data_IF_512231153752
#
_entry.id   IF_512231153752
#
_cell.length_a   1.000
_cell.length_b   1.000
_cell.length_c   1.000
_cell.angle_alpha   90.00
_cell.angle_beta   90.00
_cell.angle_gamma   90.00
#
_symmetry.space_group_name_H-M   'P 1'
#
loop_
_entity.id
_entity.type
_entity.pdbx_description
1 polymer ?
#
# COMPACT_ATOMS: atom_id res chain seq x y z
N UNK A 1 -29.50 5.53 43.70
CA UNK A 1 -28.22 5.71 44.01
C UNK A 1 -28.08 7.00 43.67
N UNK A 2 -27.76 8.26 44.44
CA UNK A 2 -26.74 9.56 44.43
C UNK A 2 -25.59 9.71 43.96
N UNK A 3 -24.81 9.47 42.84
CA UNK A 3 -23.31 9.45 42.32
C UNK A 3 -22.78 10.93 43.04
N UNK A 4 -21.97 11.16 43.92
CA UNK A 4 -21.93 11.83 44.71
C UNK A 4 -20.74 12.83 43.78
N UNK A 5 -21.04 13.91 43.64
CA UNK A 5 -19.71 14.82 42.10
C UNK A 5 -18.39 14.78 42.32
N UNK A 6 -18.17 14.44 43.08
CA UNK A 6 -16.16 13.86 42.98
C UNK A 6 -16.19 12.56 42.36
N UNK A 7 -17.09 11.58 42.34
CA UNK A 7 -17.21 9.99 41.66
C UNK A 7 -17.35 10.50 39.96
N UNK A 8 -18.92 11.73 40.05
CA UNK A 8 -19.36 11.90 38.76
C UNK A 8 -17.87 12.69 37.77
N UNK A 9 -17.41 13.39 38.37
CA UNK A 9 -16.07 13.85 37.78
C UNK A 9 -14.82 12.91 37.47
N UNK A 10 -14.68 11.98 38.13
CA UNK A 10 -13.71 10.95 38.03
C UNK A 10 -14.31 10.28 36.76
N UNK A 11 -15.13 9.64 36.77
CA UNK A 11 -16.06 9.27 35.65
C UNK A 11 -15.57 9.89 34.29
N UNK A 12 -16.17 10.91 34.27
CA UNK A 12 -15.62 11.71 33.18
C UNK A 12 -14.72 11.84 32.52
N UNK A 13 -13.43 12.29 33.62
CA UNK A 13 -12.44 12.23 33.30
C UNK A 13 -11.52 10.98 32.45
N UNK A 14 -12.08 9.87 33.32
CA UNK A 14 -11.74 8.07 32.66
C UNK A 14 -12.61 8.12 31.27
N UNK A 15 -13.80 8.49 31.13
CA UNK A 15 -14.40 8.23 29.79
C UNK A 15 -13.68 9.45 28.25
N UNK A 16 -13.18 10.50 28.64
CA UNK A 16 -12.21 11.26 27.77
C UNK A 16 -10.49 10.74 27.66
N UNK A 17 -10.04 9.98 28.49
CA UNK A 17 -8.77 9.27 28.58
C UNK A 17 -8.75 7.87 27.56
N UNK A 18 -10.54 7.80 27.87
CA UNK A 18 -10.98 5.93 26.85
C UNK A 18 -10.97 6.67 25.36
N UNK A 19 -11.36 7.72 24.98
CA UNK A 19 -11.92 8.52 23.74
C UNK A 19 -10.63 9.05 23.35
N UNK A 20 -9.91 9.50 24.15
CA UNK A 20 -8.35 10.31 23.57
C UNK A 20 -7.72 8.52 23.36
N UNK A 21 -7.27 8.32 23.86
CA UNK A 21 -6.79 6.68 23.67
C UNK A 21 -7.31 5.67 22.90
N UNK A 22 -8.54 5.26 22.21
CA UNK A 22 -9.38 5.02 21.49
C UNK A 22 -9.16 5.37 20.37
N UNK A 23 -9.46 6.47 20.21
CA UNK A 23 -8.99 7.22 19.04
C UNK A 23 -7.74 7.47 18.50
N UNK A 24 -7.15 7.98 19.20
CA UNK A 24 -5.85 7.40 18.75
C UNK A 24 -5.17 5.80 18.15
N UNK A 25 -5.48 5.26 18.85
CA UNK A 25 -5.46 3.44 18.43
C UNK A 25 -6.34 3.22 17.11
N UNK A 26 -7.55 3.56 16.58
CA UNK A 26 -7.81 3.49 15.11
C UNK A 26 -6.91 4.39 14.40
N UNK A 27 -6.81 5.36 14.74
CA UNK A 27 -5.62 6.83 13.58
C UNK A 27 -4.21 5.80 13.38
N UNK A 28 -4.21 4.66 13.98
CA UNK A 28 -2.52 3.72 13.55
C UNK A 28 -3.00 2.87 12.86
N UNK A 29 -3.94 2.60 11.84
CA UNK A 29 -4.66 1.60 11.36
C UNK A 29 -3.92 2.07 9.85
N UNK A 30 -3.50 3.24 9.72
CA UNK A 30 -2.88 2.88 7.99
C UNK A 30 -1.42 3.28 7.54
N UNK A 31 -1.14 2.77 6.95
CA UNK A 31 0.64 3.11 6.65
C UNK A 31 0.82 3.47 5.09
N UNK A 32 1.84 3.92 5.33
CA UNK A 32 2.34 4.46 3.61
C UNK A 32 2.45 3.34 2.83
N UNK A 33 2.41 3.04 1.68
CA UNK A 33 3.23 1.94 0.59
C UNK A 33 4.74 1.83 0.67
N UNK A 34 5.40 2.87 1.18
CA UNK A 34 6.96 2.85 1.78
C UNK A 34 6.93 2.10 2.45
N UNK A 35 6.65 2.26 3.37
CA UNK A 35 6.31 1.06 4.89
C UNK A 35 5.76 -0.32 4.95
N UNK A 36 4.85 -0.32 3.68
CA UNK A 36 4.29 -1.90 3.11
C UNK A 36 4.81 -2.67 2.41
N UNK A 37 5.51 -1.53 1.42
CA UNK A 37 5.99 -2.42 0.75
C UNK A 37 7.47 -2.30 0.53
N UNK A 38 8.12 -1.52 1.08
CA UNK A 38 9.67 -0.84 0.62
C UNK A 38 10.63 -0.93 1.41
N UNK A 39 10.12 -1.37 2.53
CA UNK A 39 10.89 -1.00 4.02
C UNK A 39 12.00 -1.66 3.84
N UNK A 40 12.18 -3.04 3.41
CA UNK A 40 13.54 -3.58 2.92
C UNK A 40 13.85 -3.68 1.82
N UNK A 41 13.29 -3.05 0.73
CA UNK A 41 14.28 -2.61 -0.20
C UNK A 41 15.24 -1.58 -0.45
N UNK A 42 16.18 -1.87 -0.90
CA UNK A 42 17.21 -0.48 -1.02
C UNK A 42 17.32 0.28 -2.56
N UNK A 43 16.42 1.36 -1.90
CA UNK A 43 15.54 2.24 -3.41
C UNK A 43 16.82 2.54 -4.44
N UNK A 44 17.74 2.50 -4.22
CA UNK A 44 18.97 2.93 -4.91
C UNK A 44 19.38 1.32 -6.05
N UNK A 45 18.92 0.77 -5.72
CA UNK A 45 19.50 -0.56 -6.29
C UNK A 45 18.46 -1.11 -7.08
N UNK A 46 17.00 0.22 -7.04
CA UNK A 46 16.04 -0.25 -8.19
C UNK A 46 16.78 -0.28 -9.50
N UNK A 47 16.54 -0.86 -10.24
CA UNK A 47 17.00 -0.57 -11.80
C UNK A 47 16.04 -0.68 -12.91
N UNK A 48 14.72 -1.20 -12.27
CA UNK A 48 13.64 -1.50 -13.21
C UNK A 48 12.58 -1.34 -12.98
N UNK A 49 11.33 -0.96 -13.23
CA UNK A 49 9.99 -0.87 -12.89
C UNK A 49 9.10 -1.49 -14.21
N UNK A 50 8.48 -2.57 -13.95
CA UNK A 50 7.81 -3.22 -15.37
C UNK A 50 6.62 -3.51 -15.02
N UNK A 51 5.65 -3.12 -15.76
CA UNK A 51 4.05 -3.00 -15.95
C UNK A 51 3.40 -2.90 -16.71
N UNK A 52 2.61 -4.41 -16.35
CA UNK A 52 1.74 -4.52 -17.32
C UNK A 52 -0.15 -4.12 -16.98
N UNK A 53 -0.51 -3.73 -18.22
CA UNK A 53 -1.87 -3.54 -17.82
C UNK A 53 -2.59 -4.66 -18.80
N UNK A 54 -3.62 -5.06 -17.69
CA UNK A 54 -4.31 -6.13 -18.09
C UNK A 54 -5.75 -5.75 -18.55
N UNK A 55 -5.90 -6.15 -20.21
CA UNK A 55 -7.14 -5.32 -20.64
C UNK A 55 -8.45 -6.77 -20.81
N UNK A 56 -9.76 -6.41 -20.73
CA UNK A 56 -10.68 -7.36 -20.52
C UNK A 56 -10.44 -8.79 -21.02
N UNK A 57 -9.49 -8.76 -22.49
CA UNK A 57 -9.52 -10.31 -23.38
C UNK A 57 -8.02 -9.74 -23.16
N UNK A 58 -7.03 -11.27 -22.82
CA UNK A 58 -5.92 -11.22 -22.47
C UNK A 58 -4.82 -11.46 -23.47
N UNK A 59 -5.40 -11.18 -25.13
CA UNK A 59 -5.10 -11.15 -25.95
C UNK A 59 -4.05 -9.64 -26.34
N UNK A 60 -4.58 -8.92 -25.42
CA UNK A 60 -4.08 -7.56 -25.89
C UNK A 60 -3.40 -6.72 -24.26
N UNK A 61 -2.17 -8.04 -23.69
CA UNK A 61 -1.75 -7.40 -22.83
C UNK A 61 -0.85 -6.08 -22.55
N UNK A 62 -0.67 -4.76 -22.55
CA UNK A 62 0.58 -4.00 -22.40
C UNK A 62 0.89 -4.14 -22.02
N UNK A 63 2.64 -3.87 -22.24
CA UNK A 63 3.70 -4.04 -21.05
C UNK A 63 4.21 -2.93 -21.16
N UNK A 64 5.25 -2.34 -20.69
CA UNK A 64 5.73 -1.37 -20.40
C UNK A 64 6.96 -1.90 -19.14
N UNK A 65 8.32 -1.13 -19.78
CA UNK A 65 9.31 -1.59 -18.80
C UNK A 65 10.23 0.22 -18.62
N UNK A 66 10.28 0.60 -17.76
CA UNK A 66 10.91 1.62 -16.84
C UNK A 66 12.20 1.42 -16.65
N UNK A 67 12.77 1.83 -17.19
CA UNK A 67 14.38 1.53 -16.71
C UNK A 67 15.43 2.77 -16.29
N UNK A 68 14.87 4.10 -17.01
CA UNK A 68 15.04 5.42 -16.88
C UNK A 68 15.30 5.60 -15.04
N UNK A 69 16.28 5.86 -14.44
CA UNK A 69 16.38 6.40 -13.20
C UNK A 69 15.72 7.24 -12.50
N UNK A 70 15.44 8.37 -13.17
CA UNK A 70 14.99 9.95 -12.89
C UNK A 70 13.21 9.11 -12.75
N UNK A 71 12.73 8.78 -14.00
CA UNK A 71 11.44 7.81 -14.30
C UNK A 71 11.01 6.91 -12.84
N UNK A 72 11.99 6.08 -12.75
CA UNK A 72 11.83 5.22 -11.71
C UNK A 72 12.07 6.16 -9.98
N UNK A 73 12.64 6.96 -9.99
CA UNK A 73 12.56 8.04 -9.08
C UNK A 73 10.90 8.76 -8.40
N UNK A 74 10.59 9.16 -9.96
CA UNK A 74 9.63 10.04 -9.98
C UNK A 74 7.98 8.78 -9.71
N UNK A 75 7.97 7.50 -10.18
CA UNK A 75 7.03 6.22 -10.06
C UNK A 75 7.30 6.41 -8.29
N UNK A 76 8.27 5.74 -7.83
CA UNK A 76 8.74 5.03 -6.40
C UNK A 76 8.25 6.65 -5.80
N UNK A 77 8.06 7.62 -5.37
CA UNK A 77 8.19 8.92 -4.83
C UNK A 77 6.26 8.38 -4.68
N UNK A 78 5.60 8.72 -6.15
CA UNK A 78 4.39 9.27 -6.16
C UNK A 78 3.67 7.89 -5.24
N UNK A 79 4.19 6.67 -6.11
CA UNK A 79 3.53 5.40 -4.91
C UNK A 79 3.82 5.29 -3.31
N UNK A 80 4.82 6.45 -3.02
CA UNK A 80 5.63 6.15 -1.85
C UNK A 80 4.18 7.16 -1.10
N UNK A 81 3.60 7.83 -1.18
CA UNK A 81 2.58 8.77 -1.03
C UNK A 81 1.45 8.52 -0.33
N UNK A 82 1.23 7.21 -1.28
CA UNK A 82 -0.13 6.23 -1.18
C UNK A 82 -0.60 5.78 0.45
N UNK A 83 -1.53 5.86 0.79
CA UNK A 83 -2.26 5.48 2.45
C UNK A 83 -2.81 4.20 2.35
N UNK A 84 -2.61 3.10 2.69
CA UNK A 84 -2.57 1.58 2.87
C UNK A 84 -3.16 1.53 4.14
N UNK A 85 -4.37 0.78 4.50
CA UNK A 85 -4.70 -0.02 5.13
C UNK A 85 -4.89 -1.87 5.03
N UNK A 86 -4.42 -2.34 6.07
CA UNK A 86 -4.00 -3.66 5.78
C UNK A 86 -5.49 -4.29 5.74
N UNK A 87 -6.03 -4.98 4.65
CA UNK A 87 -7.05 -5.69 4.32
C UNK A 87 -6.90 -7.31 4.67
N UNK A 88 -8.28 -7.72 5.60
CA UNK A 88 -8.20 -9.41 5.77
C UNK A 88 -9.24 -9.65 4.56
N UNK A 89 -9.55 -9.18 3.09
CA UNK A 89 -10.40 -9.02 2.19
C UNK A 89 -9.36 -10.07 1.76
N UNK A 90 -10.23 -11.27 0.41
CA UNK A 90 -9.40 -11.71 -0.40
C UNK A 90 -9.21 -10.81 -1.33
N UNK A 91 -8.14 -11.23 -2.25
CA UNK A 91 -7.75 -10.36 -3.75
C UNK A 91 -9.35 -10.35 -4.47
N UNK A 92 -9.37 -9.18 -5.04
CA UNK A 92 -10.22 -9.29 -5.85
C UNK A 92 -9.92 -10.63 -6.72
N UNK A 93 -10.86 -11.01 -7.88
CA UNK A 93 -10.71 -11.95 -8.99
C UNK A 93 -10.32 -11.10 -10.62
N UNK A 94 -9.89 -9.94 -10.68
CA UNK A 94 -8.69 -9.04 -11.65
C UNK A 94 -8.65 -8.01 -11.37
N UNK A 95 -7.35 -8.11 -11.93
CA UNK A 95 -5.91 -7.07 -11.31
C UNK A 95 -6.01 -6.28 -12.24
N UNK A 96 -6.39 -5.00 -12.69
CA UNK A 96 -6.42 -3.79 -13.25
C UNK A 96 -4.29 -3.55 -13.96
N UNK A 97 -3.70 -3.72 -13.00
CA UNK A 97 -2.46 -3.58 -13.05
C UNK A 97 -1.60 -4.58 -12.23
N UNK A 98 -0.45 -5.18 -12.91
CA UNK A 98 0.67 -6.05 -12.75
C UNK A 98 1.79 -5.18 -12.28
N UNK A 99 2.72 -4.76 -11.14
CA UNK A 99 4.05 -4.32 -11.20
C UNK A 99 4.88 -5.01 -10.57
N UNK A 100 5.92 -4.62 -11.22
CA UNK A 100 7.45 -5.40 -10.81
C UNK A 100 8.29 -4.68 -10.52
N UNK A 101 8.90 -4.42 -9.36
CA UNK A 101 10.04 -3.47 -9.12
C UNK A 101 10.99 -4.62 -8.61
N UNK A 102 11.90 -4.48 -9.36
CA UNK A 102 13.18 -4.98 -9.93
C UNK A 102 14.70 -4.04 -9.30
N UNK A 103 15.37 -4.79 -8.16
CA UNK A 103 16.72 -4.03 -7.77
C UNK A 103 17.55 -5.63 -7.90
N UNK A 104 18.83 -5.05 -8.61
CA UNK A 104 20.00 -5.79 -9.16
C UNK A 104 19.27 -6.61 -9.49
N UNK A 105 18.51 -6.42 -10.87
CA UNK A 105 17.81 -7.47 -12.37
C UNK A 105 16.63 -8.54 -11.16
N UNK A 106 16.78 -8.18 -10.44
CA UNK A 106 16.05 -9.58 -9.04
C UNK A 106 14.49 -8.76 -8.63
N UNK A 107 13.58 -9.62 -8.67
CA UNK A 107 12.21 -9.06 -8.38
C UNK A 107 12.52 -9.24 -6.77
N UNK A 108 12.22 -7.61 -6.20
CA UNK A 108 11.93 -7.46 -5.06
C UNK A 108 10.41 -7.47 -4.60
N UNK A 109 10.07 -6.66 -5.36
CA UNK A 109 8.25 -6.21 -4.88
C UNK A 109 7.38 -6.30 -6.12
N UNK A 110 6.44 -7.05 -5.71
CA UNK A 110 5.18 -6.99 -6.63
C UNK A 110 4.47 -6.68 -6.27
N UNK A 111 3.52 -6.36 -7.06
CA UNK A 111 2.36 -5.33 -7.08
C UNK A 111 1.12 -5.75 -8.08
N UNK A 112 -0.40 -5.88 -7.32
CA UNK A 112 -1.34 -6.04 -8.30
C UNK A 112 -2.25 -4.96 -7.60
N UNK A 113 -2.67 -4.15 -8.70
CA UNK A 113 -3.69 -2.99 -7.94
C UNK A 113 -4.83 -3.46 -8.69
N UNK A 114 -5.78 -3.79 -8.39
CA UNK A 114 -7.35 -3.51 -8.42
C UNK A 114 -8.41 -2.89 -7.90
N UNK A 115 -8.53 -1.62 -9.45
CA UNK A 115 -9.19 -0.22 -9.81
C UNK A 115 -8.61 0.00 -9.08
N UNK A 116 -8.84 1.63 -8.19
CA UNK A 116 -8.80 2.34 -7.40
C UNK A 116 -8.70 1.71 -5.84
N UNK A 117 -9.39 1.03 -5.17
CA UNK A 117 -9.61 0.53 -4.08
C UNK A 117 -8.78 -0.09 -3.08
N UNK A 118 -7.93 -0.88 -4.29
CA UNK A 118 -7.35 -2.34 -3.70
C UNK A 118 -5.91 -2.46 -4.35
N UNK A 119 -5.05 -2.85 -3.26
CA UNK A 119 -3.86 -3.34 -3.48
C UNK A 119 -3.41 -4.91 -2.92
N UNK A 120 -2.76 -5.45 -3.56
CA UNK A 120 -1.99 -7.03 -2.90
C UNK A 120 -0.55 -6.92 -3.73
N UNK A 121 0.13 -6.84 -2.53
CA UNK A 121 1.64 -6.30 -2.66
C UNK A 121 2.41 -7.88 -2.06
N UNK A 122 3.49 -8.56 -2.47
CA UNK A 122 4.48 -9.15 -2.80
C UNK A 122 5.71 -9.02 -2.80
N UNK A 123 6.18 -9.64 -1.47
CA UNK A 123 7.57 -9.34 -0.86
C UNK A 123 8.24 -10.67 -1.20
N UNK A 124 8.94 -10.45 -2.25
CA UNK A 124 10.24 -11.63 -2.63
C UNK A 124 10.78 -11.93 -1.90
N UNK A 125 12.16 -10.91 -1.40
CA UNK A 125 13.22 -11.19 -0.69
C UNK A 125 13.07 -11.21 0.69
N UNK A 126 12.19 -11.25 1.66
CA UNK A 126 11.47 -11.37 2.80
C UNK A 126 12.15 -12.48 3.18
N UNK A 127 12.97 -13.00 4.12
CA UNK A 127 13.27 -14.38 5.14
C UNK A 127 11.65 -14.41 5.84
N UNK A 128 11.63 -16.18 5.59
CA UNK A 128 10.24 -16.67 6.20
C UNK A 128 10.71 -16.55 7.29
N UNK A 129 9.65 -16.77 7.92
CA UNK A 129 7.97 -17.34 7.95
C UNK A 129 6.66 -16.15 7.32
N UNK A 130 7.02 -14.97 7.70
CA UNK A 130 6.04 -14.00 7.40
C UNK A 130 5.18 -13.93 5.79
N UNK A 131 4.07 -13.83 5.80
CA UNK A 131 2.90 -13.75 4.26
C UNK A 131 3.65 -12.85 3.80
N UNK A 132 4.43 -13.56 2.72
CA UNK A 132 4.48 -12.54 1.27
C UNK A 132 4.11 -12.07 0.67
N UNK A 133 2.36 -12.04 0.88
CA UNK A 133 1.65 -11.68 0.13
C UNK A 133 0.74 -10.79 1.17
N UNK A 134 0.48 -9.40 1.24
CA UNK A 134 -0.47 -8.82 2.12
C UNK A 134 -1.35 -7.87 1.13
N UNK A 135 -2.66 -7.79 1.58
CA UNK A 135 -3.93 -7.19 0.66
C UNK A 135 -3.69 -6.38 1.58
N UNK A 136 -4.27 -4.88 0.91
CA UNK A 136 -4.83 -3.62 1.14
C UNK A 136 -5.69 -2.87 1.05
N UNK A 137 -6.61 -1.78 1.79
CA UNK A 137 -7.29 -1.15 1.14
C UNK A 137 -6.29 0.26 0.90
N UNK A 138 -6.22 0.64 -0.44
CA UNK A 138 -5.86 2.08 -0.61
C UNK A 138 -7.08 3.38 0.03
N UNK A 139 -6.71 4.09 0.72
CA UNK A 139 -6.92 4.82 1.53
C UNK A 139 -7.36 6.56 1.23
N UNK A 140 -5.84 6.95 0.77
CA UNK A 140 -5.36 7.84 -0.17
C UNK A 140 -4.30 8.16 -0.79
N UNK A 141 -4.05 9.07 -1.84
CA UNK A 141 -2.84 9.37 -2.30
C UNK A 141 -2.77 9.07 -3.25
N UNK A 142 -3.62 7.95 -4.02
CA UNK A 142 -3.27 7.07 -5.46
C UNK A 142 -3.64 7.80 -6.50
N UNK A 143 -2.67 8.38 -7.42
CA UNK A 143 -3.17 8.70 -8.85
C UNK A 143 -2.73 7.40 -9.73
N UNK A 144 -4.13 7.05 -10.08
CA UNK A 144 -4.43 6.41 -11.47
C UNK A 144 -3.64 6.81 -12.63
N UNK A 145 -3.78 8.21 -13.03
CA UNK A 145 -3.35 8.74 -14.04
C UNK A 145 -1.83 8.62 -13.97
N UNK A 146 -1.38 8.64 -13.53
CA UNK A 146 0.09 8.41 -13.43
C UNK A 146 0.70 7.40 -14.36
N UNK A 147 0.12 5.86 -14.06
CA UNK A 147 0.40 4.82 -14.12
C UNK A 147 -0.13 4.93 -15.68
N UNK A 148 -1.41 4.97 -16.18
CA UNK A 148 -1.77 5.03 -17.11
C UNK A 148 -1.01 5.83 -18.36
N UNK A 149 -0.52 7.18 -17.97
CA UNK A 149 -0.41 7.88 -18.62
C UNK A 149 1.49 6.92 -19.58
N UNK A 150 1.92 6.37 -18.73
CA UNK A 150 2.81 5.57 -18.82
C UNK A 150 2.74 4.39 -20.20
N UNK A 151 1.14 4.58 -20.81
CA UNK A 151 1.13 3.83 -22.03
C UNK A 151 0.60 4.41 -22.78
N UNK A 152 0.65 5.57 -23.03
CA UNK A 152 0.13 6.56 -24.09
C UNK A 152 1.34 6.78 -24.55
#
# INVERSE_FOLDING_TARGET
>A
MKIQKKYALSIIILFVVIVVVGGIFVSKSTISFKEAALEQVNLKEIDTIEIIKSEDNSANEKKITVSNAKEIHQIIEELSKVQLKKSDSSAPSSGLYWITIRSKQERSVGLTIFGEKSLVVYKYNTPVPKSNVVSYEIISGYNGKLIENLFE
#
